data_IF_964545706407
#
_entry.id   IF_964545706407
#
_cell.length_a   1.000
_cell.length_b   1.000
_cell.length_c   1.000
_cell.angle_alpha   90.00
_cell.angle_beta   90.00
_cell.angle_gamma   90.00
#
_symmetry.space_group_name_H-M   'P 1'
#
loop_
_entity.id
_entity.type
_entity.pdbx_description
1 polymer ?
#
# COMPACT_ATOMS: atom_id res chain seq x y z
N UNK A 1 -23.76 -13.19 -19.07
CA UNK A 1 -23.04 -12.62 -18.04
C UNK A 1 -21.32 -13.00 -17.82
N UNK A 2 -21.29 -14.12 -17.96
CA UNK A 2 -19.85 -14.96 -18.21
C UNK A 2 -19.08 -14.42 -19.26
N UNK A 3 -19.75 -14.25 -20.87
CA UNK A 3 -19.21 -13.92 -22.03
C UNK A 3 -19.02 -12.32 -22.06
N UNK A 4 -19.72 -11.71 -21.60
CA UNK A 4 -19.57 -10.08 -21.58
C UNK A 4 -18.16 -9.85 -20.45
N UNK A 5 -18.24 -10.63 -19.53
CA UNK A 5 -16.68 -10.64 -18.69
C UNK A 5 -15.73 -11.35 -19.43
N UNK A 6 -15.79 -12.00 -19.92
CA UNK A 6 -14.90 -12.70 -20.98
C UNK A 6 -14.43 -11.96 -21.91
N UNK A 7 -14.92 -11.42 -22.55
CA UNK A 7 -14.77 -10.47 -23.87
C UNK A 7 -13.94 -9.10 -23.14
N UNK A 8 -14.50 -8.74 -22.17
CA UNK A 8 -13.64 -7.68 -21.42
C UNK A 8 -12.15 -7.82 -20.83
N UNK A 9 -11.85 -9.00 -20.47
CA UNK A 9 -10.79 -9.34 -20.18
C UNK A 9 -9.91 -9.62 -20.85
N UNK A 10 -10.81 -10.44 -22.07
CA UNK A 10 -9.69 -10.15 -22.99
C UNK A 10 -8.99 -8.99 -23.82
N UNK A 11 -9.94 -8.26 -23.74
CA UNK A 11 -9.44 -6.68 -24.62
C UNK A 11 -8.65 -5.80 -23.27
N UNK A 12 -8.76 -6.35 -21.98
CA UNK A 12 -7.68 -5.76 -21.38
C UNK A 12 -6.39 -6.70 -21.73
N UNK A 13 -6.60 -8.33 -21.92
CA UNK A 13 -5.50 -8.58 -21.98
C UNK A 13 -4.69 -8.15 -23.35
N UNK A 14 -5.45 -7.66 -24.58
CA UNK A 14 -5.00 -7.38 -25.99
C UNK A 14 -4.70 -5.72 -26.08
N UNK A 15 -3.70 -5.30 -25.07
CA UNK A 15 -3.06 -3.53 -25.09
C UNK A 15 -4.57 -2.78 -24.91
N UNK A 16 -4.55 -2.57 -23.68
CA UNK A 16 -4.70 -1.41 -23.18
C UNK A 16 -6.44 -0.97 -22.58
N UNK A 17 -7.52 -1.72 -22.41
CA UNK A 17 -8.19 -1.70 -21.59
C UNK A 17 -8.58 -1.76 -20.20
N UNK A 18 -8.66 -0.68 -19.31
CA UNK A 18 -8.64 -0.75 -17.82
C UNK A 18 -10.23 -1.75 -17.38
N UNK A 19 -9.61 -2.70 -16.52
CA UNK A 19 -10.26 -3.29 -15.79
C UNK A 19 -11.16 -1.90 -14.78
N UNK A 20 -12.52 -2.11 -14.96
CA UNK A 20 -13.46 -1.54 -14.04
C UNK A 20 -14.42 -1.83 -12.99
N UNK A 21 -14.25 -1.67 -11.90
CA UNK A 21 -15.36 -2.56 -11.13
C UNK A 21 -16.92 -1.92 -11.26
N UNK A 22 -16.86 -0.58 -11.89
CA UNK A 22 -18.45 -0.02 -12.59
C UNK A 22 -18.64 -1.41 -13.65
N UNK A 23 -18.09 -2.16 -14.05
CA UNK A 23 -18.66 -3.19 -15.16
C UNK A 23 -19.52 -4.13 -14.57
N UNK A 24 -18.95 -4.37 -13.57
CA UNK A 24 -20.00 -5.77 -12.27
C UNK A 24 -21.37 -5.39 -12.16
N UNK A 25 -22.63 -6.45 -12.58
CA UNK A 25 -23.24 -5.60 -11.43
C UNK A 25 -23.52 -5.65 -10.21
N UNK A 26 -24.05 -4.68 -9.75
CA UNK A 26 -24.12 -4.35 -8.47
C UNK A 26 -24.91 -4.91 -7.28
N UNK A 27 -24.46 -5.43 -6.53
CA UNK A 27 -25.42 -6.52 -5.47
C UNK A 27 -26.53 -5.80 -5.24
N UNK A 28 -27.64 -6.25 -5.68
CA UNK A 28 -29.24 -5.63 -5.09
C UNK A 28 -29.58 -5.75 -3.70
N UNK A 29 -29.36 -5.02 -2.51
CA UNK A 29 -30.25 -5.14 -1.63
C UNK A 29 -30.73 -6.54 -1.10
N UNK A 30 -30.87 -6.65 -0.12
CA UNK A 30 -31.27 -8.11 0.10
C UNK A 30 -31.20 -9.49 -0.77
N UNK A 31 -29.92 -9.19 -1.04
CA UNK A 31 -28.93 -10.95 -1.33
C UNK A 31 -28.97 -11.85 -0.04
N UNK A 32 -29.48 -13.27 -0.36
CA UNK A 32 -29.12 -14.13 0.67
C UNK A 32 -27.65 -14.21 1.04
N UNK A 33 -27.26 -14.56 2.10
CA UNK A 33 -25.95 -13.88 2.99
C UNK A 33 -25.16 -14.98 2.20
N UNK A 34 -25.56 -16.46 1.93
CA UNK A 34 -24.99 -17.48 0.76
C UNK A 34 -24.33 -17.05 0.00
N UNK A 35 -25.06 -16.40 -0.45
CA UNK A 35 -24.66 -15.71 -2.06
C UNK A 35 -23.40 -14.47 -2.05
N UNK A 36 -23.28 -13.73 -0.68
CA UNK A 36 -22.82 -12.59 -0.29
C UNK A 36 -21.64 -13.13 -0.22
N UNK A 37 -21.43 -14.26 1.04
CA UNK A 37 -19.69 -14.81 1.17
C UNK A 37 -19.42 -15.77 -0.09
N UNK A 38 -19.68 -15.83 -0.86
CA UNK A 38 -19.10 -16.13 -2.21
C UNK A 38 -18.74 -15.25 -3.23
N UNK A 39 -19.48 -14.45 -3.34
CA UNK A 39 -19.29 -12.72 -4.08
C UNK A 39 -18.53 -11.66 -3.48
N UNK A 40 -18.51 -11.75 -2.34
CA UNK A 40 -17.76 -10.60 -1.57
C UNK A 40 -15.75 -11.10 -2.03
N UNK A 41 -15.49 -12.02 -1.95
CA UNK A 41 -13.91 -12.26 -2.51
C UNK A 41 -13.89 -12.28 -4.19
N UNK A 42 -14.97 -12.47 -4.87
CA UNK A 42 -14.86 -11.85 -6.49
C UNK A 42 -14.77 -11.15 -6.34
N UNK A 43 -15.63 -9.43 -5.68
CA UNK A 43 -15.67 -8.01 -5.97
C UNK A 43 -14.27 -7.89 -5.62
N UNK A 44 -13.73 -8.06 -4.61
CA UNK A 44 -12.43 -7.81 -3.75
C UNK A 44 -11.15 -8.12 -4.80
N UNK A 45 -11.33 -9.19 -4.83
CA UNK A 45 -10.09 -9.64 -6.29
C UNK A 45 -10.16 -8.70 -7.36
N UNK A 46 -11.85 -8.44 -8.34
CA UNK A 46 -11.71 -7.24 -9.23
C UNK A 46 -11.50 -6.11 -8.74
N UNK A 47 -11.62 -5.60 -7.07
CA UNK A 47 -11.25 -4.46 -6.78
C UNK A 47 -9.21 -4.32 -6.35
N UNK A 48 -8.79 -5.04 -6.25
CA UNK A 48 -7.33 -5.16 -6.43
C UNK A 48 -6.89 -5.46 -7.64
N UNK A 49 -8.16 -5.44 -8.92
CA UNK A 49 -7.20 -5.38 -10.27
C UNK A 49 -8.06 -4.40 -11.05
N UNK A 50 -8.76 -3.33 -10.21
CA UNK A 50 -9.24 -1.82 -10.74
C UNK A 50 -7.70 -1.19 -11.29
N UNK A 51 -7.96 0.03 -12.16
CA UNK A 51 -7.02 0.61 -13.08
C UNK A 51 -7.08 1.79 -12.08
N UNK A 52 -8.36 2.53 -11.08
CA UNK A 52 -8.10 3.26 -9.78
C UNK A 52 -6.96 2.54 -8.75
N UNK A 53 -6.83 1.36 -8.87
CA UNK A 53 -6.73 1.22 -7.13
C UNK A 53 -5.15 0.15 -8.00
N UNK A 54 -4.80 -0.50 -8.60
CA UNK A 54 -3.84 -1.47 -8.99
C UNK A 54 -2.65 -0.68 -9.27
N UNK A 55 -1.17 -0.85 -9.21
CA UNK A 55 -0.10 -0.02 -9.77
C UNK A 55 0.16 -0.19 -11.52
N UNK A 56 -0.15 -1.86 -12.15
CA UNK A 56 -0.08 -2.54 -13.21
C UNK A 56 -1.06 -3.42 -13.54
N UNK A 57 -2.27 -3.01 -13.17
CA UNK A 57 -3.44 -4.41 -13.34
C UNK A 57 -3.15 -5.49 -14.76
N UNK A 58 -2.81 -4.87 -15.90
CA UNK A 58 -2.79 -5.96 -17.25
C UNK A 58 -1.83 -6.61 -17.41
N UNK A 59 -0.94 -6.55 -15.73
CA UNK A 59 0.29 -7.19 -15.46
C UNK A 59 -0.25 -8.67 -14.01
N UNK A 60 -1.43 -8.10 -13.88
CA UNK A 60 -2.37 -8.48 -12.52
C UNK A 60 -1.50 -8.26 -11.27
N UNK A 61 -0.90 -7.21 -11.38
CA UNK A 61 -0.08 -6.56 -10.44
C UNK A 61 -0.83 -5.09 -9.55
N UNK A 62 -1.03 -5.50 -8.77
CA UNK A 62 -1.55 -4.65 -7.28
C UNK A 62 -0.83 -3.59 -7.00
N UNK A 63 0.58 -4.19 -6.31
CA UNK A 63 1.79 -3.04 -5.71
C UNK A 63 2.68 -3.54 -5.22
N UNK A 64 3.82 -3.24 -4.92
CA UNK A 64 4.96 -3.17 -4.30
C UNK A 64 6.17 -4.42 -4.71
N UNK A 65 6.58 -3.90 -5.99
CA UNK A 65 7.00 -4.75 -7.21
C UNK A 65 6.30 -5.17 -7.62
N UNK A 66 6.32 -6.49 -7.96
CA UNK A 66 5.52 -7.48 -8.20
C UNK A 66 4.66 -8.52 -7.80
N UNK A 67 3.93 -7.65 -6.57
CA UNK A 67 2.53 -8.38 -6.03
C UNK A 67 1.22 -8.01 -6.54
N UNK A 68 1.42 -10.24 -7.17
CA UNK A 68 0.24 -9.48 -8.14
C UNK A 68 -0.93 -10.67 -7.34
N UNK A 69 -2.43 -10.29 -7.88
CA UNK A 69 -3.58 -10.43 -7.47
C UNK A 69 -4.46 -12.68 -7.80
N UNK A 70 -3.21 -12.72 -8.43
CA UNK A 70 -3.36 -13.69 -9.33
C UNK A 70 -1.76 -14.56 -10.38
N UNK A 71 -1.42 -15.64 -10.71
CA UNK A 71 -0.87 -15.88 -10.84
C UNK A 71 -0.36 -15.68 -11.99
N UNK A 72 -1.28 -16.13 -13.39
CA UNK A 72 -1.06 -15.61 -13.85
C UNK A 72 -2.95 -15.27 -15.11
N UNK A 73 -3.03 -15.03 -15.93
CA UNK A 73 -4.32 -14.95 -16.25
C UNK A 73 -5.50 -15.86 -16.59
N UNK A 74 -5.22 -17.45 -16.79
CA UNK A 74 -5.40 -18.35 -16.72
C UNK A 74 -6.34 -18.53 -15.32
N UNK A 75 -5.58 -18.65 -14.33
CA UNK A 75 -5.79 -18.51 -13.19
C UNK A 75 -6.14 -17.93 -12.69
N UNK A 76 -6.91 -16.80 -12.98
CA UNK A 76 -7.38 -15.63 -12.40
C UNK A 76 -8.95 -15.97 -13.26
N UNK A 77 -9.15 -16.44 -14.28
CA UNK A 77 -10.58 -16.88 -14.58
C UNK A 77 -10.65 -17.77 -14.33
N UNK A 78 -10.06 -18.94 -13.67
CA UNK A 78 -10.46 -20.16 -13.27
C UNK A 78 -10.92 -19.83 -11.92
N UNK A 79 -10.56 -19.00 -10.84
CA UNK A 79 -10.40 -18.36 -9.95
C UNK A 79 -12.01 -18.07 -9.69
N UNK A 80 -12.04 -17.01 -10.56
CA UNK A 80 -13.38 -16.42 -11.02
C UNK A 80 -14.77 -17.05 -11.30
N UNK A 81 -14.68 -17.98 -12.22
CA UNK A 81 -15.16 -19.13 -12.34
C UNK A 81 -15.54 -20.12 -11.10
N UNK A 82 -14.36 -20.26 -10.17
CA UNK A 82 -15.04 -21.45 -8.82
C UNK A 82 -15.32 -20.51 -7.94
N UNK A 83 -15.27 -18.91 -7.41
CA UNK A 83 -16.25 -18.51 -6.50
C UNK A 83 -17.67 -18.05 -7.67
N UNK A 84 -17.84 -18.48 -8.61
CA UNK A 84 -19.24 -18.18 -9.20
C UNK A 84 -19.97 -19.24 -9.01
N UNK A 85 -19.49 -20.61 -8.62
CA UNK A 85 -20.01 -22.02 -8.77
C UNK A 85 -19.95 -22.44 -7.35
N UNK A 86 -18.75 -22.01 -6.01
CA UNK A 86 -18.99 -22.03 -5.42
C UNK A 86 -20.06 -22.22 -4.43
N UNK A 87 -20.31 -23.50 -3.12
CA UNK A 87 -21.46 -23.22 -2.72
C UNK A 87 -20.94 -22.95 -1.00
N UNK A 88 -22.44 -23.06 -0.66
CA UNK A 88 -22.54 -22.27 0.91
C UNK A 88 -21.16 -23.11 2.11
N UNK A 89 -21.37 -24.57 1.91
CA UNK A 89 -20.34 -25.37 2.66
C UNK A 89 -19.12 -25.80 2.16
N UNK A 90 -18.89 -24.82 1.15
CA UNK A 90 -17.44 -25.79 0.22
C UNK A 90 -16.61 -24.24 0.44
N UNK A 91 -15.25 -24.91 0.18
CA UNK A 91 -13.95 -23.89 0.60
C UNK A 91 -13.26 -23.89 -0.57
N UNK A 92 -12.81 -23.06 -1.29
CA UNK A 92 -11.78 -22.84 -2.86
C UNK A 92 -10.56 -22.95 -1.77
N UNK A 93 -9.31 -24.00 -2.22
CA UNK A 93 -8.01 -24.08 -2.45
C UNK A 93 -7.35 -22.49 -3.13
N UNK A 94 -6.15 -21.95 -2.90
CA UNK A 94 -5.53 -20.82 -3.74
C UNK A 94 -3.85 -21.23 -3.28
N UNK A 95 -3.46 -22.09 -4.07
CA UNK A 95 -1.98 -22.13 -3.93
C UNK A 95 -1.34 -20.54 -5.08
N UNK A 96 -0.56 -19.97 -4.24
CA UNK A 96 0.49 -18.64 -5.24
C UNK A 96 -0.23 -18.01 -6.29
N UNK A 97 -1.86 -17.96 -6.08
CA UNK A 97 -2.63 -17.24 -6.99
C UNK A 97 -3.00 -18.39 -8.03
N UNK A 98 -2.79 -19.65 -7.62
CA UNK A 98 -3.53 -20.83 -8.73
C UNK A 98 -4.87 -21.40 -7.78
N UNK A 99 -6.37 -21.51 -8.38
CA UNK A 99 -7.03 -22.50 -7.82
C UNK A 99 -6.53 -23.47 -7.87
N UNK A 100 -6.11 -24.34 -6.94
CA UNK A 100 -5.78 -25.91 -7.18
C UNK A 100 -6.47 -27.03 -6.48
N UNK A 101 -8.11 -26.75 -5.87
CA UNK A 101 -9.08 -27.14 -5.56
C UNK A 101 -10.33 -26.54 -4.73
N UNK A 102 -11.57 -27.64 -5.01
CA UNK A 102 -12.52 -27.21 -3.83
C UNK A 102 -13.02 -28.35 -3.31
N UNK A 103 -13.24 -28.02 -1.74
CA UNK A 103 -13.62 -29.26 -1.16
C UNK A 103 -14.59 -29.01 -0.24
N UNK A 104 -15.60 -29.71 0.22
CA UNK A 104 -16.89 -29.41 0.78
C UNK A 104 -16.41 -29.76 2.53
N UNK A 105 -16.86 -28.85 3.10
CA UNK A 105 -16.47 -28.26 4.32
C UNK A 105 -18.21 -27.80 5.42
N UNK A 106 -17.95 -26.42 5.79
CA UNK A 106 -19.61 -26.43 5.99
C UNK A 106 -19.66 -24.66 6.53
N UNK A 107 -20.72 -24.20 6.64
CA UNK A 107 -21.65 -22.72 6.21
C UNK A 107 -20.08 -21.61 6.75
N UNK A 108 -20.45 -22.19 8.27
CA UNK A 108 -19.08 -21.48 9.25
C UNK A 108 -17.32 -21.03 8.82
N UNK A 109 -16.96 -22.28 7.95
CA UNK A 109 -16.07 -22.16 7.16
C UNK A 109 -15.48 -21.05 6.28
N UNK A 110 -14.08 -21.14 6.42
CA UNK A 110 -13.54 -19.68 5.07
C UNK A 110 -14.01 -19.94 3.90
N UNK A 111 -14.56 -19.60 2.82
CA UNK A 111 -15.17 -19.83 1.68
C UNK A 111 -13.48 -20.05 0.72
N UNK A 112 -12.66 -19.26 1.13
CA UNK A 112 -11.23 -19.37 0.30
C UNK A 112 -10.19 -19.45 1.02
N UNK A 113 -9.59 -20.60 0.99
CA UNK A 113 -8.13 -20.51 1.59
C UNK A 113 -6.88 -19.98 0.52
N UNK A 114 -6.11 -19.20 1.19
CA UNK A 114 -5.10 -19.19 0.72
C UNK A 114 -3.44 -19.10 0.74
N UNK A 115 -2.99 -19.78 0.01
CA UNK A 115 -0.99 -19.86 0.53
C UNK A 115 -0.55 -19.29 -0.13
N UNK A 116 -0.12 -18.33 -0.53
CA UNK A 116 1.01 -17.14 -1.74
C UNK A 116 2.49 -17.49 -0.98
N UNK A 117 3.29 -17.56 -1.81
CA UNK A 117 4.74 -17.42 -1.78
C UNK A 117 5.59 -18.20 -0.52
N UNK A 118 4.98 -18.86 0.15
CA UNK A 118 5.30 -20.19 0.83
C UNK A 118 6.41 -20.75 0.22
N UNK A 119 8.37 -20.77 0.57
CA UNK A 119 8.96 -21.56 0.32
C UNK A 119 9.73 -22.35 1.84
N UNK A 120 9.71 -23.40 1.56
CA UNK A 120 11.10 -24.24 2.42
C UNK A 120 11.95 -23.38 2.93
N UNK A 121 12.60 -22.89 4.29
CA UNK A 121 13.25 -21.94 5.11
C UNK A 121 14.34 -21.47 4.24
N UNK A 122 15.39 -23.04 3.77
CA UNK A 122 16.62 -23.14 2.94
C UNK A 122 16.55 -22.12 1.53
N UNK A 123 15.39 -22.51 1.14
CA UNK A 123 15.03 -22.13 -0.18
C UNK A 123 14.39 -20.17 -0.35
N UNK A 124 14.15 -19.75 0.87
CA UNK A 124 13.41 -18.94 0.83
C UNK A 124 14.33 -17.59 0.76
N UNK A 125 14.85 -17.77 -0.89
CA UNK A 125 15.45 -16.64 -1.84
C UNK A 125 14.88 -16.05 -2.73
N UNK A 126 15.20 -14.98 -3.48
CA UNK A 126 14.76 -14.20 -4.03
C UNK A 126 15.16 -15.04 -5.68
N UNK A 127 16.40 -15.67 -5.53
CA UNK A 127 16.85 -16.27 -6.60
C UNK A 127 16.11 -17.98 -7.03
N UNK A 128 15.77 -18.48 -5.90
CA UNK A 128 14.94 -19.07 -5.86
C UNK A 128 13.37 -19.85 -6.24
N UNK A 129 12.81 -18.27 -5.59
CA UNK A 129 11.48 -17.75 -6.35
C UNK A 129 11.41 -17.55 -7.66
N UNK A 130 12.51 -16.46 -8.39
CA UNK A 130 12.26 -16.74 -9.72
C UNK A 130 12.90 -17.41 -10.50
N UNK A 131 13.53 -18.83 -9.98
CA UNK A 131 13.46 -19.70 -10.53
C UNK A 131 11.89 -20.20 -11.46
N UNK A 132 11.26 -20.44 -9.84
CA UNK A 132 10.14 -21.16 -9.82
C UNK A 132 9.16 -20.23 -10.84
N UNK A 133 9.20 -18.77 -10.25
CA UNK A 133 8.17 -17.69 -11.31
C UNK A 133 8.54 -17.98 -12.60
N UNK A 134 9.15 -18.28 -13.34
CA UNK A 134 9.84 -18.19 -14.76
C UNK A 134 9.13 -19.56 -15.30
N UNK A 135 9.09 -21.05 -14.23
CA UNK A 135 8.64 -22.08 -14.50
C UNK A 135 6.70 -22.02 -14.09
N UNK A 136 6.03 -20.75 -14.03
CA UNK A 136 5.09 -21.10 -13.96
C UNK A 136 4.45 -21.50 -12.53
N UNK A 137 5.39 -21.34 -11.25
CA UNK A 137 4.99 -22.47 -10.33
C UNK A 137 5.06 -21.63 -9.36
N UNK A 138 5.29 -20.11 -9.40
CA UNK A 138 5.38 -19.17 -8.46
C UNK A 138 4.47 -18.14 -8.45
N UNK A 139 4.58 -17.09 -7.68
CA UNK A 139 3.58 -15.92 -7.48
C UNK A 139 4.03 -15.37 -6.17
N UNK A 140 4.52 -14.21 -6.51
CA UNK A 140 4.28 -13.01 -5.19
C UNK A 140 3.37 -12.65 -4.70
N UNK A 141 2.59 -12.77 -4.02
CA UNK A 141 1.51 -12.53 -3.17
C UNK A 141 1.63 -11.14 -2.60
N UNK A 142 2.73 -10.48 -2.21
CA UNK A 142 3.09 -9.30 -0.96
C UNK A 142 1.80 -9.91 0.37
N UNK A 143 1.03 -8.53 1.20
CA UNK A 143 0.33 -8.92 1.89
C UNK A 143 -1.20 -8.98 1.28
N UNK A 144 -1.44 -7.94 0.88
CA UNK A 144 -2.96 -7.92 0.54
C UNK A 144 -2.84 -7.51 -0.83
N UNK A 145 -2.15 -7.98 -1.99
CA UNK A 145 -2.24 -7.91 -2.99
C UNK A 145 -2.96 -9.49 -3.82
N UNK A 146 -2.24 -10.47 -3.01
CA UNK A 146 -2.87 -11.87 -3.10
C UNK A 146 -3.86 -12.38 -2.44
N UNK A 147 -3.99 -11.80 -1.16
CA UNK A 147 -4.65 -11.65 -0.40
C UNK A 147 -6.61 -10.76 -0.30
N UNK A 148 -6.39 -10.43 -1.48
CA UNK A 148 -7.74 -9.47 -2.27
C UNK A 148 -8.27 -8.57 -1.27
N UNK A 149 -7.18 -7.91 -0.70
CA UNK A 149 -7.91 -6.82 0.38
C UNK A 149 -7.24 -5.29 0.28
N UNK A 150 -6.48 -5.16 -1.02
CA UNK A 150 -6.10 -3.57 -1.18
C UNK A 150 -7.37 -2.82 -1.95
N UNK A 151 -6.66 -1.26 -1.02
CA UNK A 151 -8.01 -0.50 -0.97
C UNK A 151 -7.70 0.50 -1.52
N UNK A 152 -6.25 0.52 -2.65
CA UNK A 152 -5.56 1.73 -3.03
C UNK A 152 -4.47 2.19 -1.92
N UNK A 153 -4.21 3.44 -2.12
CA UNK A 153 -3.16 4.16 -0.90
C UNK A 153 -3.64 4.51 -0.26
N UNK A 154 -4.97 4.49 0.88
CA UNK A 154 -5.27 4.57 1.74
C UNK A 154 -4.86 3.98 2.51
N UNK A 155 -4.91 2.35 1.98
CA UNK A 155 -4.51 1.14 2.88
C UNK A 155 -3.36 1.40 4.01
N UNK A 156 -2.32 2.10 3.65
CA UNK A 156 -1.32 2.94 4.44
C UNK A 156 -1.32 3.98 5.07
N UNK A 157 -2.52 4.97 4.58
CA UNK A 157 -1.80 6.12 4.89
C UNK A 157 -2.20 6.36 6.08
N UNK A 158 -2.90 5.90 7.16
CA UNK A 158 -3.27 5.93 8.08
C UNK A 158 -1.81 5.41 9.09
N UNK A 159 -1.87 4.64 9.15
CA UNK A 159 -0.32 3.74 8.87
C UNK A 159 0.98 4.89 9.47
N UNK A 160 1.17 5.17 8.11
CA UNK A 160 2.18 6.82 8.29
C UNK A 160 1.60 7.59 8.72
N UNK A 161 0.46 8.06 9.10
CA UNK A 161 0.05 9.39 9.69
C UNK A 161 0.34 9.07 11.11
N UNK A 162 -0.15 7.37 11.55
CA UNK A 162 0.55 7.37 13.12
C UNK A 162 1.77 7.68 13.61
N UNK A 163 2.72 6.68 12.52
CA UNK A 163 4.02 6.66 12.23
C UNK A 163 4.23 8.31 12.70
N UNK A 164 4.10 9.45 11.79
CA UNK A 164 4.46 10.74 11.86
C UNK A 164 4.30 11.59 13.16
N UNK A 165 2.48 11.18 13.30
CA UNK A 165 1.59 11.92 14.83
C UNK A 165 3.42 11.48 15.74
N UNK A 166 3.74 10.15 16.08
CA UNK A 166 4.09 9.29 17.30
C UNK A 166 5.68 9.92 16.80
N UNK A 167 6.28 10.19 15.75
CA UNK A 167 7.61 10.69 16.14
C UNK A 167 7.23 12.49 16.38
N UNK A 168 6.25 12.86 15.66
CA UNK A 168 5.81 14.67 16.45
C UNK A 168 6.03 14.44 17.97
N UNK A 169 5.25 13.63 18.36
CA UNK A 169 5.08 13.59 20.18
C UNK A 169 6.73 13.27 20.95
N UNK A 170 7.31 12.21 19.86
CA UNK A 170 8.44 11.95 20.86
C UNK A 170 9.82 13.03 20.35
N UNK A 171 9.90 13.74 19.53
CA UNK A 171 10.77 14.38 18.91
C UNK A 171 10.75 15.91 18.80
N UNK A 172 9.12 16.26 18.54
CA UNK A 172 8.72 18.00 18.54
C UNK A 172 8.31 18.27 19.57
N UNK A 173 7.71 17.48 20.83
CA UNK A 173 6.62 18.37 21.57
C UNK A 173 5.00 17.97 21.06
N UNK A 174 4.70 17.07 20.28
CA UNK A 174 3.52 16.82 19.67
C UNK A 174 3.14 17.54 18.60
N UNK A 175 3.61 18.38 18.02
CA UNK A 175 3.70 19.02 16.70
C UNK A 175 4.46 18.97 15.86
N UNK A 176 3.75 19.07 14.62
CA UNK A 176 5.01 19.05 13.65
C UNK A 176 4.73 20.69 12.98
N UNK A 177 4.14 21.17 13.25
CA UNK A 177 4.21 22.30 12.81
C UNK A 177 4.93 23.27 12.65
N UNK A 178 5.76 23.94 11.08
CA UNK A 178 6.27 24.45 10.60
C UNK A 178 7.96 23.32 10.74
N UNK A 179 7.56 21.99 10.69
CA UNK A 179 8.37 21.19 9.91
C UNK A 179 8.32 20.40 8.77
N UNK A 180 9.08 19.76 8.25
CA UNK A 180 9.18 18.64 7.06
C UNK A 180 9.88 17.84 7.23
N UNK A 181 9.64 16.45 6.20
CA UNK A 181 9.88 15.28 6.33
C UNK A 181 10.43 15.07 5.45
N UNK A 182 11.89 14.35 4.66
CA UNK A 182 12.54 13.98 3.91
C UNK A 182 12.18 12.12 3.80
N UNK A 183 11.51 12.36 2.34
CA UNK A 183 11.39 10.64 2.04
C UNK A 183 11.89 10.55 0.60
N UNK A 184 11.99 9.01 0.21
CA UNK A 184 12.01 8.69 -1.14
C UNK A 184 10.80 7.64 -1.22
N UNK A 185 10.26 7.65 -2.80
CA UNK A 185 9.26 6.33 -3.63
C UNK A 185 7.83 6.73 -3.30
N UNK A 186 7.42 6.99 -4.21
CA UNK A 186 5.74 7.34 -4.76
C UNK A 186 5.17 6.20 -5.27
N UNK A 187 5.64 5.26 -4.90
CA UNK A 187 4.63 3.90 -5.46
C UNK A 187 3.35 3.74 -4.96
N UNK A 188 2.68 2.79 -5.12
CA UNK A 188 1.24 2.43 -4.39
C UNK A 188 1.23 2.61 -2.67
N UNK A 189 2.12 2.31 -2.20
CA UNK A 189 2.29 2.25 -0.86
C UNK A 189 2.86 3.59 -0.61
N UNK A 190 3.99 4.33 -1.11
CA UNK A 190 4.93 4.90 -1.12
C UNK A 190 4.48 6.27 -0.95
N UNK A 191 3.24 6.60 -2.39
CA UNK A 191 2.35 7.67 -2.28
C UNK A 191 1.47 8.23 -0.85
N UNK A 192 1.31 7.23 -0.03
CA UNK A 192 0.45 7.48 0.63
C UNK A 192 1.47 8.77 1.96
N UNK A 193 3.10 8.78 1.71
CA UNK A 193 3.80 9.38 2.75
C UNK A 193 3.48 11.05 2.86
N UNK A 194 3.24 12.17 1.39
CA UNK A 194 3.50 12.97 1.31
C UNK A 194 2.08 13.52 2.02
N UNK A 195 0.84 12.94 1.83
CA UNK A 195 -0.69 12.76 2.14
C UNK A 195 -0.61 12.85 3.80
N UNK A 196 0.32 11.70 4.34
CA UNK A 196 0.09 11.17 5.87
C UNK A 196 1.20 12.87 6.87
N UNK A 197 2.09 12.86 5.84
CA UNK A 197 2.78 13.98 6.62
C UNK A 197 2.16 15.21 6.41
N UNK A 198 1.47 16.04 5.54
CA UNK A 198 0.25 17.20 5.57
C UNK A 198 -0.63 16.96 6.14
N UNK A 199 -1.59 15.71 6.51
CA UNK A 199 -2.58 15.51 7.71
C UNK A 199 -1.61 15.60 8.79
N UNK A 200 -0.40 15.09 9.33
CA UNK A 200 0.61 14.42 10.60
C UNK A 200 0.50 16.55 11.11
N UNK A 201 0.40 17.24 10.26
CA UNK A 201 1.24 18.83 9.90
C UNK A 201 2.55 19.06 9.85
N UNK A 202 3.05 18.61 9.17
CA UNK A 202 4.61 18.59 8.35
C UNK A 202 4.44 18.56 6.64
N UNK A 203 5.14 19.63 6.20
CA UNK A 203 5.27 19.28 5.15
C UNK A 203 5.98 18.32 4.76
N UNK A 204 6.56 17.78 3.17
CA UNK A 204 7.03 16.45 3.02
C UNK A 204 7.76 16.91 1.36
N UNK A 205 9.07 16.64 1.64
CA UNK A 205 9.54 16.72 -0.05
C UNK A 205 9.99 15.08 0.09
N UNK A 206 8.97 14.43 -1.34
CA UNK A 206 9.24 13.01 -1.65
C UNK A 206 9.82 13.11 -2.65
N UNK A 207 10.81 12.03 -3.58
CA UNK A 207 11.75 12.05 -4.29
C UNK A 207 11.32 10.69 -4.98
N UNK A 208 11.11 10.78 -6.30
CA UNK A 208 10.81 10.05 -7.01
C UNK A 208 11.09 9.70 -8.34
N UNK A 209 11.91 8.17 -8.94
CA UNK A 209 12.92 8.27 -10.26
C UNK A 209 11.67 8.14 -11.44
N UNK A 210 10.60 7.89 -11.39
CA UNK A 210 8.89 7.44 -12.00
C UNK A 210 8.12 8.70 -12.58
N UNK A 211 8.16 9.83 -13.45
CA UNK A 211 7.33 10.69 -13.50
C UNK A 211 6.02 10.46 -13.79
N UNK A 212 5.33 9.04 -14.20
CA UNK A 212 4.30 8.71 -14.32
C UNK A 212 3.94 7.99 -12.94
N UNK A 213 4.40 7.82 -12.13
CA UNK A 213 4.43 7.83 -10.19
C UNK A 213 4.06 9.36 -10.03
N UNK A 214 4.57 10.35 -9.65
CA UNK A 214 4.58 11.54 -9.72
C UNK A 214 2.77 11.95 -10.17
N UNK A 215 2.67 11.73 -11.59
CA UNK A 215 1.88 12.19 -11.85
C UNK A 215 0.28 11.43 -11.57
N UNK A 216 0.68 10.61 -11.06
CA UNK A 216 -0.74 9.73 -10.20
C UNK A 216 -0.80 10.06 -9.03
N UNK A 217 -0.11 10.44 -8.21
CA UNK A 217 -0.20 10.67 -6.81
C UNK A 217 -0.52 12.36 -7.04
N UNK A 218 -0.22 13.36 -7.73
CA UNK A 218 -0.86 14.79 -8.27
C UNK A 218 -2.24 14.10 -8.50
N UNK A 219 -2.64 13.33 -9.59
CA UNK A 219 -4.16 13.20 -9.85
C UNK A 219 -5.13 12.64 -8.30
N UNK A 220 -4.48 11.93 -7.88
CA UNK A 220 -5.11 11.29 -6.77
C UNK A 220 -5.26 12.42 -5.61
N UNK A 221 -4.39 13.67 -5.78
CA UNK A 221 -4.31 14.70 -4.50
C UNK A 221 -3.69 14.62 -3.27
N UNK A 222 -2.59 12.94 -3.76
CA UNK A 222 -1.66 12.56 -2.72
C UNK A 222 -0.94 13.00 -2.73
N UNK A 223 -0.23 14.31 -3.51
CA UNK A 223 0.97 14.95 -3.41
C UNK A 223 0.45 16.39 -4.50
N UNK A 224 0.72 17.56 -3.45
CA UNK A 224 0.50 19.07 -4.21
C UNK A 224 0.94 19.34 -5.17
N UNK A 225 2.37 19.59 -4.88
CA UNK A 225 3.00 20.40 -6.51
C UNK A 225 4.13 19.56 -6.08
N UNK A 226 4.67 19.23 -8.11
CA UNK A 226 5.91 18.86 -8.66
C UNK A 226 6.79 19.93 -8.63
N UNK A 227 7.81 19.85 -7.87
CA UNK A 227 9.01 20.98 -8.49
C UNK A 227 10.01 20.58 -9.58
N UNK A 228 10.40 21.52 -10.18
CA UNK A 228 11.31 21.04 -11.23
C UNK A 228 12.65 21.08 -11.10
N UNK A 229 13.18 21.41 -9.86
CA UNK A 229 14.61 21.33 -9.14
C UNK A 229 14.89 21.02 -7.77
N UNK A 230 15.58 20.77 -7.37
CA UNK A 230 15.95 20.81 -5.85
C UNK A 230 15.82 22.26 -4.70
N UNK A 231 16.56 22.75 -5.64
CA UNK A 231 16.48 24.55 -5.15
C UNK A 231 15.05 25.21 -5.34
N UNK A 232 14.22 24.71 -6.34
CA UNK A 232 12.47 25.02 -6.18
C UNK A 232 12.06 24.28 -5.21
N UNK A 233 12.46 23.09 -4.70
CA UNK A 233 11.70 22.65 -3.79
C UNK A 233 12.05 22.77 -2.46
N UNK A 234 13.29 23.21 -2.20
CA UNK A 234 13.91 23.60 -0.97
C UNK A 234 12.92 24.67 -0.80
N UNK A 235 12.92 25.56 -1.75
CA UNK A 235 12.18 27.02 -1.68
C UNK A 235 10.64 26.79 -1.18
N UNK A 236 10.02 26.28 -1.60
CA UNK A 236 8.54 25.76 -1.60
C UNK A 236 8.13 25.51 0.11
N UNK A 237 9.22 23.68 0.18
CA UNK A 237 9.21 24.20 1.46
C UNK A 237 9.44 24.64 2.26
N UNK A 238 10.48 25.85 2.59
CA UNK A 238 11.17 26.60 3.73
C UNK A 238 9.78 27.42 3.62
N UNK A 239 9.18 28.03 2.55
CA UNK A 239 7.75 28.96 2.54
C UNK A 239 6.50 28.15 3.03
N UNK A 240 6.58 27.07 2.55
CA UNK A 240 5.14 26.63 3.42
C UNK A 240 5.93 26.36 5.18
N UNK A 241 6.89 26.05 5.37
CA UNK A 241 7.43 26.29 6.89
C UNK A 241 7.15 27.42 7.65
N UNK A 242 7.43 28.43 6.74
CA UNK A 242 7.41 29.51 7.30
C UNK A 242 5.81 29.97 7.71
N UNK A 243 5.10 29.94 7.02
CA UNK A 243 3.64 30.60 6.90
C UNK A 243 2.87 29.21 7.48
N UNK A 244 3.41 28.37 8.22
CA UNK A 244 2.84 27.10 9.02
C UNK A 244 1.42 26.52 8.30
N UNK A 245 1.66 25.97 6.93
CA UNK A 245 0.76 25.94 5.81
C UNK A 245 1.27 24.33 4.97
N UNK A 246 1.27 23.47 6.21
CA UNK A 246 1.97 21.77 5.44
C UNK A 246 1.74 21.62 3.99
N UNK A 247 2.80 21.24 3.14
CA UNK A 247 1.93 21.08 1.49
C UNK A 247 3.52 19.80 1.43
N UNK A 248 2.94 18.90 0.71
CA UNK A 248 3.71 18.02 -0.24
C UNK A 248 4.15 18.51 -1.44
N UNK A 249 5.67 18.16 -1.79
CA UNK A 249 6.50 18.34 -2.94
C UNK A 249 6.79 17.08 -3.35
N UNK A 250 6.44 16.79 -4.10
CA UNK A 250 7.72 15.66 -4.97
C UNK A 250 8.75 16.34 -5.93
N UNK A 251 9.70 15.59 -6.06
CA UNK A 251 11.25 16.06 -6.73
C UNK A 251 10.98 14.87 -7.62
N UNK A 252 11.25 15.02 -8.88
CA UNK A 252 11.86 13.69 -9.83
C UNK A 252 13.16 13.89 -9.96
N UNK A 253 13.93 12.72 -9.47
CA UNK A 253 14.98 12.26 -9.62
C UNK A 253 15.35 11.07 -8.90
N UNK A 254 16.61 10.81 -8.42
CA UNK A 254 17.11 9.41 -8.10
C UNK A 254 18.04 9.93 -6.34
N UNK A 255 16.88 8.98 -5.75
CA UNK A 255 16.92 9.33 -4.06
C UNK A 255 18.91 9.22 -3.60
N UNK A 256 19.51 8.32 -4.18
CA UNK A 256 20.87 8.19 -4.33
C UNK A 256 21.62 8.95 -4.90
N UNK A 257 21.43 9.78 -5.32
CA UNK A 257 22.01 11.02 -5.93
C UNK A 257 21.38 12.60 -5.49
N UNK A 258 20.10 12.65 -5.19
CA UNK A 258 19.49 14.26 -4.16
C UNK A 258 19.90 14.32 -2.87
N UNK A 259 19.95 12.70 -2.10
CA UNK A 259 20.30 12.93 -0.84
C UNK A 259 21.76 13.11 -0.37
N UNK A 260 22.97 12.34 -1.15
CA UNK A 260 24.05 13.37 -0.71
C UNK A 260 24.31 14.48 -0.85
N UNK A 261 23.68 15.11 -2.47
CA UNK A 261 23.60 16.27 -2.57
C UNK A 261 23.03 17.24 -1.31
N UNK A 262 21.62 17.03 -1.04
CA UNK A 262 21.24 17.67 0.09
C UNK A 262 22.37 17.68 1.26
N UNK A 263 23.12 16.33 1.70
CA UNK A 263 24.35 16.39 2.71
C UNK A 263 24.90 17.40 2.67
N UNK A 264 25.69 17.41 1.08
CA UNK A 264 26.87 18.70 1.12
C UNK A 264 26.05 19.93 0.91
N UNK A 265 24.95 20.09 0.58
CA UNK A 265 24.37 21.09 0.89
C UNK A 265 24.37 21.88 2.39
N UNK A 266 24.06 21.10 2.79
CA UNK A 266 23.96 20.94 4.80
C UNK A 266 22.34 21.33 4.86
N UNK A 267 21.58 20.97 3.76
CA UNK A 267 20.51 20.74 4.10
C UNK A 267 20.12 19.76 5.17
N UNK A 268 19.09 20.31 6.04
CA UNK A 268 18.24 19.82 7.34
C UNK A 268 17.07 19.54 7.34
N UNK A 269 16.57 18.00 6.93
CA UNK A 269 14.69 17.90 7.29
C UNK A 269 15.02 17.98 8.99
N UNK A 270 13.59 18.01 9.68
CA UNK A 270 13.15 17.28 10.82
C UNK A 270 13.26 15.70 10.83
N UNK A 271 13.20 15.13 9.71
CA UNK A 271 12.53 13.74 9.61
C UNK A 271 12.92 13.47 8.26
N UNK A 272 13.57 12.21 8.21
CA UNK A 272 14.17 11.21 6.74
C UNK A 272 13.80 9.79 7.06
N UNK A 273 13.05 9.47 6.33
CA UNK A 273 12.84 7.77 6.17
C UNK A 273 12.89 7.43 4.35
N UNK A 274 12.58 6.13 3.98
CA UNK A 274 12.68 5.92 2.69
C UNK A 274 11.28 5.35 2.61
N UNK A 275 10.79 4.82 1.55
CA UNK A 275 9.59 3.93 0.76
C UNK A 275 9.81 3.47 -0.29
N UNK A 276 11.21 3.52 -1.08
CA UNK A 276 11.51 2.64 -2.49
C UNK A 276 11.13 1.27 -2.36
N UNK A 277 10.85 0.48 -3.22
CA UNK A 277 10.89 -1.09 -3.29
C UNK A 277 12.06 -2.03 -2.93
N UNK A 278 12.94 -1.23 -2.43
CA UNK A 278 14.38 -1.64 -2.15
C UNK A 278 14.46 -3.20 -1.90
N UNK A 279 12.97 -4.08 -1.24
CA UNK A 279 12.70 -5.01 -0.97
C UNK A 279 13.17 -6.43 -2.26
N UNK A 280 12.70 -5.86 -3.52
CA UNK A 280 13.25 -6.14 -4.76
C UNK A 280 14.31 -5.10 -5.28
N UNK A 281 15.30 -6.21 -5.02
CA UNK A 281 16.61 -5.19 -6.21
C UNK A 281 16.38 -4.71 -7.44
N UNK A 282 15.97 -5.80 -8.29
CA UNK A 282 15.56 -5.70 -9.84
C UNK A 282 14.74 -4.95 -10.10
N UNK A 283 13.01 -5.06 -9.63
CA UNK A 283 11.83 -4.62 -10.22
C UNK A 283 11.94 -3.34 -9.17
N UNK A 284 12.64 -2.73 -8.19
CA UNK A 284 11.96 -1.87 -7.05
C UNK A 284 12.91 -0.71 -7.12
N UNK A 285 14.04 -0.73 -7.70
CA UNK A 285 15.19 0.39 -7.41
C UNK A 285 16.15 0.84 -8.35
N UNK A 286 15.81 1.83 -9.07
CA UNK A 286 16.26 2.49 -9.87
C UNK A 286 18.19 2.88 -9.70
N UNK A 287 19.02 2.06 -9.97
CA UNK A 287 20.50 2.23 -9.88
C UNK A 287 20.87 3.62 -10.11
N UNK A 288 21.89 4.12 -9.58
CA UNK A 288 22.40 5.59 -9.72
C UNK A 288 22.68 6.05 -10.77
N UNK A 289 22.59 6.96 -11.88
CA UNK A 289 23.36 6.98 -13.20
C UNK A 289 22.33 6.49 -14.24
N UNK A 290 21.50 5.65 -14.20
CA UNK A 290 20.66 5.03 -14.92
C UNK A 290 19.60 5.64 -15.90
N UNK A 291 19.01 5.63 -16.73
CA UNK A 291 17.76 5.96 -17.03
C UNK A 291 16.86 4.94 -16.89
N UNK A 292 15.39 5.38 -16.82
CA UNK A 292 14.57 4.05 -16.56
C UNK A 292 14.20 3.44 -18.08
N UNK A 293 14.93 3.31 -19.02
CA UNK A 293 14.96 3.07 -20.17
C UNK A 293 16.20 1.99 -20.37
N UNK A 294 17.26 2.36 -19.77
CA UNK A 294 18.35 1.72 -19.28
C UNK A 294 17.98 0.49 -18.56
N UNK A 295 17.49 0.62 -17.07
CA UNK A 295 16.75 -0.14 -16.35
C UNK A 295 15.66 -0.88 -16.69
N UNK A 296 14.87 -0.81 -17.64
CA UNK A 296 13.67 -1.56 -18.60
C UNK A 296 14.28 -2.50 -18.98
N UNK A 297 14.99 -2.05 -19.83
CA UNK A 297 15.70 -3.22 -20.52
C UNK A 297 17.19 -4.18 -19.72
N UNK A 298 17.78 -3.88 -18.82
CA UNK A 298 18.60 -4.73 -17.98
C UNK A 298 18.16 -5.27 -17.48
N UNK A 299 16.57 -5.24 -16.69
CA UNK A 299 15.78 -5.89 -15.70
C UNK A 299 15.82 -7.56 -17.20
N UNK A 300 14.99 -7.19 -17.60
CA UNK A 300 14.85 -8.44 -18.88
C UNK A 300 16.00 -9.20 -18.94
N UNK A 301 17.45 -8.15 -19.47
CA UNK A 301 18.62 -9.04 -20.24
C UNK A 301 19.59 -9.65 -18.49
N UNK A 302 19.92 -8.91 -18.22
CA UNK A 302 20.75 -8.93 -16.53
C UNK A 302 20.14 -8.86 -15.48
N UNK A 303 19.17 -9.25 -14.99
CA UNK A 303 18.87 -9.15 -13.92
C UNK A 303 19.79 -8.93 -12.89
N UNK A 304 21.14 -9.84 -12.90
CA UNK A 304 22.03 -9.99 -11.77
C UNK A 304 22.65 -8.86 -11.61
N UNK A 305 22.85 -7.84 -13.05
CA UNK A 305 23.84 -6.36 -13.04
C UNK A 305 22.91 -5.44 -12.56
N UNK A 306 21.28 -5.47 -12.69
CA UNK A 306 20.27 -4.53 -12.08
C UNK A 306 20.86 -4.56 -10.44
N UNK A 307 20.67 -6.03 -10.22
CA UNK A 307 20.67 -6.12 -8.25
C UNK A 307 21.81 -5.90 -8.12
N UNK A 308 22.81 -6.17 -8.48
CA UNK A 308 24.49 -5.60 -7.68
C UNK A 308 24.69 -4.07 -7.80
N UNK A 309 23.72 -3.47 -8.76
CA UNK A 309 24.25 -1.92 -9.49
C UNK A 309 23.16 -1.08 -7.88
N UNK A 310 21.48 -1.92 -8.15
CA UNK A 310 20.48 -1.48 -7.17
C UNK A 310 20.99 -1.18 -5.75
N UNK A 311 21.74 -2.49 -5.61
CA UNK A 311 22.35 -2.56 -3.91
C UNK A 311 23.64 -2.08 -3.83
N UNK A 312 24.32 -1.39 -4.45
CA UNK A 312 25.11 -0.54 -4.49
C UNK A 312 24.74 0.99 -4.37
N UNK A 313 23.70 1.01 -4.89
CA UNK A 313 22.90 2.59 -4.95
C UNK A 313 22.10 2.58 -3.70
N UNK A 314 21.84 1.41 -3.11
CA UNK A 314 20.85 1.66 -1.83
C UNK A 314 21.87 1.74 -0.66
N UNK A 315 23.18 1.36 -0.85
CA UNK A 315 24.29 1.58 0.48
C UNK A 315 24.83 3.27 0.01
N UNK A 316 24.57 3.54 -0.61
CA UNK A 316 24.92 5.15 -1.30
C UNK A 316 23.87 6.17 -0.56
N UNK A 317 22.39 5.88 -0.80
CA UNK A 317 21.43 6.15 0.12
C UNK A 317 21.16 6.24 1.72
N UNK A 318 21.78 4.96 1.94
CA UNK A 318 22.13 4.58 3.54
C UNK A 318 22.89 5.53 4.22
N UNK A 319 24.06 5.58 3.28
CA UNK A 319 25.07 6.60 3.64
C UNK A 319 24.85 7.82 4.12
N UNK A 320 23.84 8.28 3.38
CA UNK A 320 23.00 9.63 3.10
C UNK A 320 22.09 10.03 4.53
N UNK A 321 21.23 8.95 4.79
CA UNK A 321 20.81 8.72 5.81
C UNK A 321 20.94 8.65 7.25
N UNK A 322 22.35 7.66 7.26
CA UNK A 322 23.24 7.52 8.43
C UNK A 322 23.94 9.07 8.60
N UNK A 323 23.97 10.00 7.22
CA UNK A 323 24.70 11.21 8.05
C UNK A 323 23.89 12.19 8.36
N UNK A 324 22.28 12.05 7.71
CA UNK A 324 21.37 13.00 8.50
C UNK A 324 20.86 12.16 10.26
N UNK A 325 20.96 10.78 10.48
CA UNK A 325 21.08 10.14 11.60
C UNK A 325 21.64 11.40 12.63
N UNK A 326 23.29 10.81 12.48
CA UNK A 326 24.48 11.50 12.79
C UNK A 326 24.57 13.15 13.07
N UNK A 327 23.81 13.61 12.61
CA UNK A 327 23.36 15.20 12.68
C UNK A 327 21.92 15.34 13.36
N UNK A 328 21.99 14.22 14.37
CA UNK A 328 20.43 14.15 15.41
C UNK A 328 19.29 14.62 14.59
N UNK A 329 19.19 13.90 13.76
CA UNK A 329 17.78 13.91 12.67
C UNK A 329 16.70 12.88 12.99
N UNK A 330 15.86 12.96 13.23
CA UNK A 330 14.88 11.73 13.36
C UNK A 330 15.07 10.87 11.94
N UNK A 331 15.91 9.87 11.98
CA UNK A 331 15.65 9.25 10.78
C UNK A 331 15.11 7.48 11.03
N UNK A 332 14.46 6.87 10.26
CA UNK A 332 13.69 6.21 10.15
C UNK A 332 13.93 4.64 9.08
N UNK A 333 13.69 3.79 9.14
CA UNK A 333 13.79 2.92 8.07
C UNK A 333 12.41 2.50 7.86
N UNK A 334 11.69 2.52 6.98
CA UNK A 334 9.65 2.44 6.86
C UNK A 334 9.58 0.92 6.03
N UNK A 335 10.17 -0.16 6.67
CA UNK A 335 9.57 -1.73 6.79
C UNK A 335 9.79 -2.05 5.03
N UNK A 336 11.26 -1.46 4.25
CA UNK A 336 11.46 -2.03 2.63
C UNK A 336 13.29 -2.79 3.04
N UNK A 337 13.12 -2.92 4.11
CA UNK A 337 14.51 -3.81 4.17
C UNK A 337 15.64 -2.95 3.46
N UNK A 338 15.67 -1.70 3.11
CA UNK A 338 16.94 -0.78 2.77
C UNK A 338 18.11 -0.88 3.55
N UNK A 339 18.00 -0.85 4.74
CA UNK A 339 19.12 -1.11 5.45
C UNK A 339 20.24 -2.45 5.42
N UNK A 340 19.00 -3.56 5.25
CA UNK A 340 19.65 -5.04 4.93
C UNK A 340 20.41 -5.28 3.71
N UNK A 341 19.69 -4.63 2.82
CA UNK A 341 20.27 -4.27 0.93
C UNK A 341 21.90 -3.29 1.74
N UNK A 342 21.89 -2.51 1.87
CA UNK A 342 23.22 -1.35 2.17
C UNK A 342 24.27 -2.17 3.35
N UNK A 343 23.41 -3.11 4.49
CA UNK A 343 24.67 -4.12 5.11
C UNK A 343 25.30 -5.30 4.54
N UNK A 344 24.66 -5.52 3.22
CA UNK A 344 25.08 -6.60 2.38
C UNK A 344 26.32 -6.13 1.31
N UNK A 345 25.84 -4.82 1.45
CA UNK A 345 27.30 -3.53 0.37
C UNK A 345 28.40 -3.37 1.25
N UNK A 346 28.33 -3.63 2.73
CA UNK A 346 29.31 -3.66 3.54
C UNK A 346 29.14 -1.83 3.95
N UNK A 347 27.99 -1.75 4.67
CA UNK A 347 27.44 -0.33 5.03
C UNK A 347 27.58 -0.97 6.81
N UNK A 348 28.75 -1.40 7.45
CA UNK A 348 28.18 -2.00 8.73
C UNK A 348 27.44 -0.99 10.11
N UNK A 349 27.18 0.34 9.73
CA UNK A 349 26.76 0.77 10.71
C UNK A 349 25.07 0.90 10.29
N UNK A 350 24.28 0.05 9.12
CA UNK A 350 23.17 0.60 8.43
C UNK A 350 21.96 0.57 9.10
N UNK A 351 21.89 -0.35 10.08
CA UNK A 351 21.50 -1.05 11.39
C UNK A 351 21.16 0.72 12.56
N UNK A 352 21.99 1.38 12.40
CA UNK A 352 21.97 2.44 13.98
C UNK A 352 20.81 3.56 13.67
N UNK A 353 19.98 3.12 12.57
CA UNK A 353 18.62 3.80 12.63
C UNK A 353 17.44 3.17 12.97
N UNK A 354 16.70 3.23 13.68
CA UNK A 354 15.89 2.13 14.08
C UNK A 354 14.65 1.94 12.89
N UNK A 355 13.68 0.70 12.93
CA UNK A 355 12.76 0.10 12.19
C UNK A 355 11.36 1.11 13.07
N UNK A 356 10.45 1.78 11.98
CA UNK A 356 9.62 2.60 12.41
C UNK A 356 8.65 1.87 13.29
N UNK A 357 8.33 0.01 13.42
CA UNK A 357 7.70 -0.61 14.14
C UNK A 357 8.33 -0.46 15.64
N UNK A 358 9.62 -0.84 15.75
CA UNK A 358 10.06 -0.77 17.42
C UNK A 358 10.03 0.59 17.75
N UNK A 359 10.27 1.46 16.83
CA UNK A 359 10.75 3.12 17.08
C UNK A 359 8.89 3.97 17.54
N UNK A 360 7.90 3.82 16.73
CA UNK A 360 7.04 4.38 16.68
C UNK A 360 5.17 3.35 16.77
N UNK A 361 5.69 1.98 16.34
CA UNK A 361 4.09 1.52 16.25
C UNK A 361 4.21 0.31 17.35
N UNK A 362 4.99 -0.38 18.05
CA UNK A 362 5.03 -1.72 18.32
C UNK A 362 3.91 -1.26 20.19
N UNK A 363 4.02 -0.28 20.49
CA UNK A 363 2.87 0.41 21.71
C UNK A 363 1.16 -0.06 21.41
N UNK A 364 1.05 0.63 19.86
CA UNK A 364 -0.12 0.20 19.14
C UNK A 364 -0.68 -1.21 19.32
N UNK A 365 0.45 -1.52 18.73
CA UNK A 365 0.18 -3.41 18.55
C UNK A 365 -0.30 -4.52 20.31
N UNK A 366 0.72 -3.82 20.92
CA UNK A 366 0.48 -4.03 22.40
C UNK A 366 -0.70 -3.91 23.03
N UNK A 367 -1.93 -2.95 22.63
CA UNK A 367 -2.98 -2.90 22.72
C UNK A 367 -4.21 -3.46 21.59
N UNK A 368 -4.03 -3.96 20.46
CA UNK A 368 -4.67 -4.91 19.39
C UNK A 368 -4.70 -3.44 18.57
N UNK A 369 -4.09 -2.49 18.89
CA UNK A 369 -4.25 -1.40 17.60
C UNK A 369 -3.74 -2.03 16.70
N UNK A 370 -4.08 -1.66 15.48
CA UNK A 370 -4.04 -1.76 13.83
C UNK A 370 -4.99 -1.59 12.74
N UNK A 371 -4.61 -1.91 11.92
CA UNK A 371 -4.81 -1.95 10.37
C UNK A 371 -6.45 -2.06 10.13
N UNK A 372 -7.46 -1.96 10.80
CA UNK A 372 -8.80 -2.44 10.60
C UNK A 372 -9.44 -1.59 9.50
N UNK A 373 -9.73 -2.22 8.28
CA UNK A 373 -10.60 -2.11 7.61
C UNK A 373 -11.15 -2.69 6.39
N UNK A 374 -12.55 -1.50 5.73
CA UNK A 374 -13.73 -2.40 5.28
C UNK A 374 -13.93 -1.62 3.83
N UNK A 375 -14.85 -2.25 3.19
CA UNK A 375 -15.09 -1.75 1.90
C UNK A 375 -16.35 -2.24 1.70
N UNK A 376 -17.12 -1.33 0.87
CA UNK A 376 -18.47 -1.03 0.82
C UNK A 376 -18.91 -1.84 -0.44
N UNK A 377 -19.72 -2.99 -0.46
CA UNK A 377 -19.39 -3.57 -1.98
C UNK A 377 -20.75 -3.10 -3.11
N UNK A 378 -21.55 -2.40 -2.15
CA UNK A 378 -22.04 -1.69 -2.76
C UNK A 378 -21.80 -0.42 -3.84
N UNK A 379 -20.64 -0.43 -3.96
CA UNK A 379 -20.11 0.62 -4.72
C UNK A 379 -20.25 1.65 -4.19
N UNK A 380 -21.02 2.34 -2.98
CA UNK A 380 -21.68 3.96 -2.79
C UNK A 380 -20.72 4.48 -1.68
N UNK A 381 -20.45 5.80 -1.99
CA UNK A 381 -19.12 6.43 -1.39
C UNK A 381 -20.58 6.72 0.34
N UNK A 382 -21.71 6.67 -0.02
CA UNK A 382 -22.35 6.87 1.71
C UNK A 382 -22.52 6.11 2.51
N UNK A 383 -22.27 4.47 1.77
CA UNK A 383 -22.03 3.85 2.68
C UNK A 383 -21.05 3.72 3.82
N UNK A 384 -19.99 4.04 2.86
CA UNK A 384 -18.62 4.74 4.16
C UNK A 384 -18.55 5.57 4.96
N UNK A 385 -19.21 6.85 4.55
CA UNK A 385 -19.98 7.89 5.12
C UNK A 385 -20.79 7.69 6.92
N UNK A 386 -21.50 6.57 6.54
CA UNK A 386 -22.10 6.26 7.28
C UNK A 386 -21.66 5.61 8.45
N UNK A 387 -20.86 4.62 7.90
CA UNK A 387 -19.96 3.67 8.35
C UNK A 387 -18.87 4.83 9.34
N UNK A 388 -18.49 5.97 8.79
CA UNK A 388 -17.36 6.91 9.53
C UNK A 388 -18.47 7.75 10.59
N UNK A 389 -19.26 7.61 10.29
CA UNK A 389 -20.10 7.88 11.64
C UNK A 389 -20.34 7.40 12.73
N UNK A 390 -20.83 6.01 12.65
CA UNK A 390 -20.91 4.80 13.30
C UNK A 390 -19.32 4.54 14.48
N UNK A 391 -18.94 4.91 13.33
CA UNK A 391 -17.27 4.97 14.20
C UNK A 391 -17.03 5.77 15.28
N UNK A 392 -17.67 7.28 14.46
CA UNK A 392 -17.58 8.03 15.75
C UNK A 392 -18.37 8.25 16.90
N UNK A 393 -19.82 7.49 16.80
CA UNK A 393 -21.20 7.27 17.80
C UNK A 393 -20.14 6.15 18.74
N UNK A 394 -19.61 5.35 18.37
CA UNK A 394 -19.24 4.15 19.40
C UNK A 394 -17.83 4.30 19.80
N UNK A 395 -17.35 5.12 19.52
CA UNK A 395 -16.13 5.67 20.25
C UNK A 395 -15.74 7.35 20.40
N UNK A 396 -16.73 7.67 21.21
CA UNK A 396 -17.13 9.22 21.35
C UNK A 396 -15.84 9.69 21.90
N UNK A 397 -14.98 9.33 22.48
CA UNK A 397 -14.00 9.90 23.58
C UNK A 397 -12.15 9.64 22.58
N UNK A 398 -12.88 9.58 21.47
CA UNK A 398 -11.26 9.53 20.38
C UNK A 398 -11.15 10.60 19.58
N UNK A 399 -11.13 11.35 20.26
CA UNK A 399 -10.84 12.65 19.56
C UNK A 399 -9.87 12.24 18.22
N UNK A 400 -8.47 12.04 18.64
CA UNK A 400 -7.66 11.31 17.44
C UNK A 400 -7.90 10.61 16.43
N UNK A 401 -8.89 9.76 16.44
CA UNK A 401 -9.31 8.60 15.46
C UNK A 401 -10.78 9.56 14.57
N UNK A 402 -11.54 10.34 15.35
CA UNK A 402 -12.21 11.59 14.63
C UNK A 402 -11.75 12.60 13.87
N UNK A 403 -10.61 12.67 14.33
CA UNK A 403 -9.68 13.98 13.00
C UNK A 403 -8.99 13.21 12.18
N UNK A 404 -8.73 11.70 12.36
CA UNK A 404 -8.45 11.42 11.18
C UNK A 404 -9.85 11.08 10.09
N UNK A 405 -10.89 10.67 10.74
CA UNK A 405 -11.86 10.51 10.16
C UNK A 405 -12.30 11.27 9.08
N UNK A 406 -12.37 12.76 9.65
CA UNK A 406 -12.89 13.99 9.22
C UNK A 406 -11.77 14.13 8.07
N UNK A 407 -10.18 14.43 8.27
CA UNK A 407 -9.21 14.57 7.35
C UNK A 407 -9.31 13.42 5.97
N UNK A 408 -9.75 12.10 6.21
CA UNK A 408 -9.72 10.94 5.47
C UNK A 408 -11.49 11.53 5.01
N UNK A 409 -12.19 11.90 5.41
CA UNK A 409 -13.37 12.18 4.36
C UNK A 409 -12.88 13.55 3.27
N UNK A 410 -12.07 14.60 3.71
CA UNK A 410 -12.03 15.73 3.17
C UNK A 410 -11.09 15.51 1.92
N UNK A 411 -9.70 14.68 2.44
CA UNK A 411 -8.70 14.67 1.57
C UNK A 411 -8.02 13.10 0.62
N UNK A 412 -9.11 11.85 1.45
CA UNK A 412 -8.75 10.88 0.32
C UNK A 412 -10.29 10.69 -0.30
N UNK A 413 -9.75 10.37 -1.85
CA UNK A 413 -10.42 10.17 -2.80
C UNK A 413 -10.44 8.67 -2.46
N UNK A 414 -11.45 8.01 -3.25
CA UNK A 414 -12.05 6.26 -3.15
C UNK A 414 -11.71 6.53 -4.24
N UNK A 415 -10.52 5.05 -4.13
CA UNK A 415 -10.09 4.15 -5.22
C UNK A 415 -10.88 2.75 -5.65
N UNK A 416 -11.91 2.77 -6.73
CA UNK A 416 -12.60 1.19 -7.05
C UNK A 416 -13.64 1.58 -5.89
N UNK A 417 -13.85 0.00 -5.40
CA UNK A 417 -15.12 -0.06 -4.11
C UNK A 417 -14.75 1.43 -3.20
N UNK A 418 -15.37 1.91 -2.58
CA UNK A 418 -14.92 3.19 -1.24
C UNK A 418 -15.02 1.89 -0.06
N UNK A 419 -14.00 2.49 0.30
CA UNK A 419 -13.20 1.73 1.41
C UNK A 419 -12.62 2.58 2.46
N UNK A 420 -12.47 2.15 3.41
CA UNK A 420 -11.76 3.05 4.35
C UNK A 420 -10.95 2.30 5.52
N UNK A 421 -9.91 2.63 6.14
CA UNK A 421 -9.29 2.21 7.24
C UNK A 421 -9.51 3.01 8.33
N UNK A 422 -9.26 2.91 9.74
CA UNK A 422 -9.27 3.10 10.77
C UNK A 422 -8.06 2.33 11.70
N UNK A 423 -7.46 3.17 12.27
CA UNK A 423 -6.54 1.78 13.96
C UNK A 423 -7.39 1.88 15.39
N UNK A 424 -7.70 0.27 15.42
CA UNK A 424 -8.67 -0.03 16.24
C UNK A 424 -8.19 -0.80 16.80
N UNK A 425 -8.52 -1.09 18.21
CA UNK A 425 -7.91 -1.80 19.36
C UNK A 425 -8.80 -3.58 19.66
N UNK A 426 -8.14 -3.86 20.46
CA UNK A 426 -8.69 -4.85 21.09
C UNK A 426 -10.22 -4.62 21.64
N UNK A 427 -11.16 -4.90 21.71
CA UNK A 427 -12.56 -4.51 21.95
C UNK A 427 -13.37 -3.81 21.33
N UNK A 428 -12.62 -2.90 20.56
CA UNK A 428 -13.26 -2.02 19.23
C UNK A 428 -13.66 -2.75 18.13
N UNK A 429 -12.58 -4.11 17.49
CA UNK A 429 -12.76 -4.50 15.96
C UNK A 429 -14.66 -5.20 16.40
N UNK A 430 -14.61 -6.05 17.10
CA UNK A 430 -16.10 -6.60 16.95
C UNK A 430 -17.29 -5.55 17.19
N UNK A 431 -16.70 -4.99 17.91
CA UNK A 431 -17.88 -3.50 18.44
C UNK A 431 -18.32 -3.41 16.94
N UNK A 432 -17.32 -2.54 16.41
CA UNK A 432 -17.49 -2.12 14.71
C UNK A 432 -18.21 -3.20 14.36
N UNK A 433 -17.44 -4.41 13.71
CA UNK A 433 -18.42 -5.15 12.93
C UNK A 433 -19.77 -5.67 13.25
N UNK A 434 -20.20 -5.75 14.44
CA UNK A 434 -21.29 -5.94 14.80
C UNK A 434 -22.32 -4.80 14.26
N UNK A 435 -21.87 -4.08 14.36
CA UNK A 435 -22.75 -2.39 13.90
C UNK A 435 -22.88 -2.36 13.05
N UNK A 436 -21.49 -2.83 11.92
CA UNK A 436 -21.88 -2.85 10.92
C UNK A 436 -22.75 -3.83 10.30
N UNK A 437 -22.46 -5.01 10.51
CA UNK A 437 -23.28 -6.06 10.23
C UNK A 437 -24.86 -5.51 11.27
N UNK A 438 -25.44 -4.96 11.43
CA UNK A 438 -26.84 -4.31 12.16
C UNK A 438 -26.91 -3.52 10.99
N UNK A 439 -26.34 -2.35 11.02
CA UNK A 439 -26.46 -1.20 9.74
C UNK A 439 -26.65 -1.95 8.31
N UNK A 440 -26.43 -3.01 8.32
CA UNK A 440 -26.54 -3.95 7.04
C UNK A 440 -27.87 -4.75 7.00
N UNK A 441 -28.12 -5.55 8.16
CA UNK A 441 -29.63 -6.08 8.20
C UNK A 441 -30.81 -4.79 8.56
N UNK A 442 -30.37 -3.73 8.93
CA UNK A 442 -31.22 -2.63 9.30
C UNK A 442 -31.72 -2.33 7.92
N UNK A 443 -31.03 -2.19 6.89
CA UNK A 443 -31.14 -1.53 5.47
C UNK A 443 -30.33 -0.25 5.55
N UNK A 444 -29.60 0.38 6.78
CA UNK A 444 -29.05 1.43 6.62
C UNK A 444 -27.88 1.62 6.06
N UNK A 445 -27.39 0.24 5.24
CA UNK A 445 -26.30 0.36 4.47
C UNK A 445 -26.96 -0.51 3.34
N UNK A 446 -26.89 -0.04 1.81
CA UNK A 446 -27.12 -0.62 0.55
C UNK A 446 -26.94 -2.63 0.40
N UNK A 447 -25.76 -2.34 0.79
CA UNK A 447 -25.29 -3.45 0.65
C UNK A 447 -23.94 -4.04 1.44
N UNK A 448 -23.74 -5.83 1.34
CA UNK A 448 -23.36 -5.76 2.36
C UNK A 448 -21.51 -5.06 2.52
N UNK A 449 -20.68 -5.07 4.04
CA UNK A 449 -19.70 -4.12 4.08
C UNK A 449 -18.71 -5.80 4.28
N UNK A 450 -17.51 -5.73 3.74
CA UNK A 450 -16.46 -6.39 4.06
C UNK A 450 -15.25 -6.07 4.69
N UNK A 451 -15.40 -6.78 5.64
CA UNK A 451 -13.82 -6.59 7.18
C UNK A 451 -13.17 -6.95 6.65
N UNK A 452 -11.86 -6.20 6.79
CA UNK A 452 -10.29 -7.03 6.83
C UNK A 452 -9.37 -6.41 7.54
N UNK A 453 -7.98 -6.67 6.88
CA UNK A 453 -6.41 -5.71 7.58
C UNK A 453 -5.56 -6.03 6.04
N UNK A 454 -4.74 -5.22 6.97
CA UNK A 454 -3.28 -5.78 6.12
C UNK A 454 -2.76 -6.68 6.67
N UNK A 455 -1.44 -7.52 6.57
CA UNK A 455 -0.86 -8.22 7.43
C UNK A 455 0.10 -8.21 8.71
N UNK A 456 0.47 -6.65 8.26
CA UNK A 456 0.70 -6.08 9.07
C UNK A 456 0.07 -5.81 10.36
N UNK A 457 0.05 -6.35 11.54
CA UNK A 457 -0.86 -6.19 12.61
C UNK A 457 -0.94 -6.41 13.37
#
# INVERSE_FOLDING_TARGET
MAERLRCRICRARAGGAALHLRDLPRLRPGARLTACMTRAPLRMLMNNLDAEVAERPGELVVYGGIGRAARDWESFDRIVGALQRLEADETLLVQSGKPVGVFRTHADAPRVLIANSNLVPHWATWDHFNALDRQGLMMYGQMTAGSWIYIGSQGIVQGTYETFVEMGRRHYGGSLSGRWILTAGLGGMGGAQPLAAVMAGASCLAIECQPSRIEMRLKTGYVDVLAKDLDEALAIIGNACAADKPLSVALLGNAAEILPEMIRRGVRPDAVTDQTSAHDPVNGYLPVGWTLQQWEDRRASDPKAVTAAAKASMAIHVRAMLAFWKQGVPTVDYGNNIRQMALEEGVADAFDFPGFVPAYIRPLFCRGIGPFRWAALSGDPEDIYRTDAKVKELLPDNAHLHTWLDMARDRIKFQGLPARICWVGLGDRHRLGLAFNEMVASGELKAPIVIGRDHLD
#
